data_IF_033060581646
#
_entry.id   IF_033060581646
#
_cell.length_a   1.000
_cell.length_b   1.000
_cell.length_c   1.000
_cell.angle_alpha   90.00
_cell.angle_beta   90.00
_cell.angle_gamma   90.00
#
_symmetry.space_group_name_H-M   'P 1'
#
loop_
_entity.id
_entity.type
_entity.pdbx_description
1 polymer ?
#
# COMPACT_ATOMS: atom_id res chain seq x y z
N UNK A 1 13.32 81.97 -21.69
CA UNK A 1 12.39 81.30 -22.47
C UNK A 1 12.25 79.76 -21.95
N UNK A 2 11.34 79.09 -20.93
CA UNK A 2 10.66 78.27 -20.09
C UNK A 2 10.26 76.87 -20.32
N UNK A 3 10.52 75.98 -20.85
CA UNK A 3 9.96 74.79 -21.50
C UNK A 3 9.35 74.18 -20.37
N UNK A 4 8.10 74.26 -20.45
CA UNK A 4 7.51 73.74 -19.04
C UNK A 4 7.13 72.23 -19.54
N UNK A 5 7.86 71.05 -19.47
CA UNK A 5 7.71 69.49 -19.84
C UNK A 5 6.31 69.39 -18.96
N UNK A 6 5.45 68.95 -19.88
CA UNK A 6 4.00 68.31 -19.31
C UNK A 6 4.75 66.35 -19.20
N UNK A 7 3.81 65.90 -17.90
CA UNK A 7 3.70 64.25 -17.70
C UNK A 7 3.33 63.50 -18.23
N UNK A 8 3.71 62.90 -19.02
CA UNK A 8 3.44 61.67 -19.38
C UNK A 8 2.46 61.07 -18.56
N UNK A 9 1.20 60.59 -19.30
CA UNK A 9 0.44 60.20 -17.67
C UNK A 9 0.68 58.45 -18.95
N UNK A 10 0.89 57.57 -17.95
CA UNK A 10 0.57 55.87 -17.94
C UNK A 10 -0.84 55.53 -18.40
N UNK A 11 -1.25 55.25 -19.44
CA UNK A 11 -1.89 54.61 -19.83
C UNK A 11 -2.47 53.35 -20.17
N UNK A 12 -1.72 52.45 -18.62
CA UNK A 12 -1.78 51.15 -18.13
C UNK A 12 -3.21 50.78 -17.46
N UNK A 13 -4.08 49.93 -18.35
CA UNK A 13 -5.20 49.83 -18.07
C UNK A 13 -4.60 48.67 -17.06
N UNK A 14 -5.39 48.42 -15.77
CA UNK A 14 -4.56 46.95 -15.08
C UNK A 14 -5.02 45.59 -16.10
N UNK A 15 -4.10 44.94 -16.21
CA UNK A 15 -4.29 43.76 -16.68
C UNK A 15 -4.88 43.22 -15.40
N UNK A 16 -6.22 42.80 -15.05
CA UNK A 16 -6.69 41.88 -14.14
C UNK A 16 -6.09 40.19 -14.66
N UNK A 17 -5.48 40.18 -14.10
CA UNK A 17 -4.83 38.40 -14.12
C UNK A 17 -6.28 38.06 -13.63
N UNK A 18 -7.20 37.43 -14.60
CA UNK A 18 -7.78 36.28 -14.03
C UNK A 18 -6.85 35.32 -13.22
N UNK A 19 -7.27 35.14 -11.94
CA UNK A 19 -6.67 34.51 -10.92
C UNK A 19 -7.53 33.01 -11.20
N UNK A 20 -6.97 32.23 -12.45
CA UNK A 20 -7.51 31.14 -12.64
C UNK A 20 -7.14 30.34 -11.33
N UNK A 21 -7.85 29.78 -10.79
CA UNK A 21 -8.10 28.98 -9.67
C UNK A 21 -7.27 27.96 -10.01
N UNK A 22 -6.38 27.23 -9.43
CA UNK A 22 -5.29 26.16 -9.46
C UNK A 22 -5.36 25.00 -8.57
N UNK A 23 -5.26 24.01 -8.68
CA UNK A 23 -5.10 22.75 -8.30
C UNK A 23 -3.86 22.14 -8.25
N UNK A 24 -3.52 21.62 -7.27
CA UNK A 24 -2.22 20.76 -6.95
C UNK A 24 -2.43 19.48 -7.30
N UNK A 25 -2.00 18.58 -8.19
CA UNK A 25 -2.08 17.38 -8.54
C UNK A 25 -0.90 16.54 -8.22
N UNK A 26 -0.78 15.74 -6.96
CA UNK A 26 0.50 15.03 -7.06
C UNK A 26 0.45 13.60 -7.58
N UNK A 27 1.22 13.59 -8.54
CA UNK A 27 1.52 12.47 -8.94
C UNK A 27 2.41 11.39 -7.60
N UNK A 28 1.92 10.25 -7.79
CA UNK A 28 2.58 8.99 -7.25
C UNK A 28 2.45 8.20 -7.99
N UNK A 29 4.11 7.14 -7.81
CA UNK A 29 4.34 6.33 -8.81
C UNK A 29 5.03 5.22 -7.67
N UNK A 30 5.32 4.03 -8.17
CA UNK A 30 6.36 3.26 -8.01
C UNK A 30 7.49 3.00 -8.42
N UNK A 31 9.02 3.06 -7.84
CA UNK A 31 9.94 3.04 -8.44
C UNK A 31 10.67 1.32 -9.00
N UNK A 32 11.90 1.41 -9.75
CA UNK A 32 12.28 0.46 -9.65
C UNK A 32 13.43 0.01 -8.85
N UNK A 33 13.53 0.36 -7.35
CA UNK A 33 14.44 0.29 -6.81
C UNK A 33 14.31 -1.64 -5.98
N UNK A 34 14.93 -2.02 -6.33
CA UNK A 34 15.28 -3.72 -5.80
C UNK A 34 15.94 -3.48 -4.54
N UNK A 35 15.68 -4.25 -3.27
CA UNK A 35 14.81 -5.60 -3.40
C UNK A 35 13.23 -4.91 -3.34
N UNK A 36 13.40 -3.70 -2.55
CA UNK A 36 11.84 -3.07 -2.23
C UNK A 36 11.72 -1.91 -3.44
N UNK A 37 11.26 -1.38 -3.60
CA UNK A 37 10.57 -0.31 -4.30
C UNK A 37 10.58 0.87 -3.70
N UNK A 38 10.67 2.07 -3.87
CA UNK A 38 10.07 3.45 -2.91
C UNK A 38 8.99 3.96 -4.19
N UNK A 39 8.03 4.38 -3.07
CA UNK A 39 6.84 5.37 -3.38
C UNK A 39 7.54 6.23 -3.78
N UNK A 40 7.25 7.66 -4.90
CA UNK A 40 7.98 8.58 -5.27
C UNK A 40 6.90 10.04 -5.79
N UNK A 41 7.00 10.38 -5.47
CA UNK A 41 6.27 11.78 -6.18
C UNK A 41 6.29 13.21 -6.48
N UNK A 42 5.49 14.07 -7.55
CA UNK A 42 5.88 15.38 -8.18
C UNK A 42 4.46 15.98 -8.40
N UNK A 43 4.40 17.55 -7.65
CA UNK A 43 2.97 17.89 -8.02
C UNK A 43 2.97 18.65 -9.37
N UNK A 44 2.00 18.58 -9.96
CA UNK A 44 1.25 19.42 -11.09
C UNK A 44 0.36 20.49 -10.92
N UNK A 45 0.77 21.05 -11.54
CA UNK A 45 -0.11 23.08 -11.35
C UNK A 45 -1.53 22.60 -12.63
N UNK A 46 -2.41 22.03 -12.06
CA UNK A 46 -3.53 22.47 -12.98
C UNK A 46 -4.37 23.51 -13.11
N UNK A 47 -5.21 23.75 -13.78
CA UNK A 47 -6.25 24.43 -13.91
C UNK A 47 -7.81 23.76 -13.07
N UNK A 48 -7.74 24.86 -12.38
CA UNK A 48 -9.55 24.39 -11.53
C UNK A 48 -10.16 23.90 -12.63
N UNK A 49 -10.99 22.95 -12.00
CA UNK A 49 -11.65 21.74 -12.62
C UNK A 49 -11.50 21.13 -13.94
N UNK A 50 -9.97 20.62 -13.52
CA UNK A 50 -9.77 19.29 -14.52
C UNK A 50 -10.12 18.35 -13.89
N UNK A 51 -10.83 17.32 -14.39
CA UNK A 51 -11.32 16.03 -14.50
C UNK A 51 -10.14 15.01 -14.95
N UNK A 52 -9.80 15.62 -16.16
CA UNK A 52 -8.71 14.13 -16.89
C UNK A 52 -7.23 15.11 -16.77
N UNK A 53 -6.61 13.88 -15.67
CA UNK A 53 -5.46 14.34 -15.35
C UNK A 53 -4.50 13.73 -16.31
N UNK A 54 -3.73 14.92 -16.76
CA UNK A 54 -2.69 14.45 -18.24
C UNK A 54 -1.60 13.39 -18.07
N UNK A 55 -1.21 12.80 -18.50
CA UNK A 55 0.24 11.96 -18.95
C UNK A 55 1.22 13.07 -18.74
N UNK A 56 2.37 12.50 -17.96
CA UNK A 56 3.40 13.05 -17.32
C UNK A 56 4.59 12.90 -17.48
N UNK A 57 6.10 13.24 -18.57
CA UNK A 57 7.26 12.28 -18.44
C UNK A 57 7.97 12.75 -17.29
N UNK A 58 8.73 11.61 -16.64
CA UNK A 58 10.04 12.20 -15.66
C UNK A 58 11.08 11.10 -15.95
N UNK A 59 12.19 11.84 -15.31
CA UNK A 59 13.37 10.94 -15.64
C UNK A 59 13.51 9.44 -14.78
N UNK A 60 13.16 8.67 -15.45
CA UNK A 60 13.58 6.85 -15.24
C UNK A 60 14.75 6.61 -14.72
N UNK A 61 15.89 7.30 -14.97
CA UNK A 61 17.43 7.27 -14.49
C UNK A 61 17.27 7.61 -13.11
N UNK A 62 16.88 8.49 -12.67
CA UNK A 62 16.76 8.74 -10.87
C UNK A 62 16.05 8.06 -10.01
N UNK A 63 15.27 6.92 -10.54
CA UNK A 63 14.55 6.19 -10.23
C UNK A 63 14.13 4.60 -10.74
N UNK A 64 15.76 4.37 -10.74
CA UNK A 64 15.91 3.44 -11.52
C UNK A 64 15.12 2.45 -12.86
N UNK A 65 14.36 2.93 -13.34
CA UNK A 65 13.46 2.72 -14.26
C UNK A 65 14.36 2.47 -15.98
N UNK A 66 15.14 3.68 -16.07
CA UNK A 66 15.92 3.26 -16.99
C UNK A 66 17.46 3.95 -17.23
N UNK A 67 18.51 4.35 -18.11
CA UNK A 67 19.71 4.40 -18.32
C UNK A 67 19.37 5.74 -18.48
N UNK A 68 20.65 6.01 -17.55
CA UNK A 68 20.34 8.05 -18.20
C UNK A 68 20.96 8.74 -19.63
N UNK A 69 21.06 7.46 -20.68
CA UNK A 69 21.40 8.17 -22.25
C UNK A 69 19.97 7.79 -22.77
N UNK A 70 18.92 6.91 -22.32
CA UNK A 70 17.45 7.23 -22.67
C UNK A 70 16.53 7.24 -21.09
N UNK A 71 16.40 8.11 -20.56
CA UNK A 71 15.73 8.37 -19.40
C UNK A 71 14.73 8.64 -19.46
N UNK A 72 13.94 8.99 -20.28
CA UNK A 72 12.81 9.35 -20.15
C UNK A 72 11.80 8.15 -19.78
N UNK A 73 10.93 8.67 -18.58
CA UNK A 73 9.22 7.48 -18.57
C UNK A 73 8.86 8.46 -18.59
N UNK A 74 7.19 7.73 -18.64
CA UNK A 74 5.85 8.58 -18.49
C UNK A 74 4.99 7.82 -17.68
N UNK A 75 4.36 8.70 -17.13
CA UNK A 75 3.12 8.41 -15.75
C UNK A 75 1.97 9.01 -16.39
N UNK A 76 1.04 7.38 -16.12
CA UNK A 76 -0.07 7.44 -16.73
C UNK A 76 -1.17 7.34 -15.49
N UNK A 77 -1.99 8.24 -15.07
CA UNK A 77 -3.03 8.25 -14.18
C UNK A 77 -3.90 7.23 -14.21
N UNK A 78 -4.17 6.45 -13.09
CA UNK A 78 -4.84 5.46 -13.00
C UNK A 78 -5.84 5.10 -11.95
N UNK A 79 -5.23 5.89 -10.49
CA UNK A 79 -6.52 6.52 -9.83
C UNK A 79 -5.82 7.42 -9.21
N UNK A 80 -7.07 8.32 -8.63
CA UNK A 80 -7.21 9.86 -8.05
C UNK A 80 -8.55 9.93 -6.92
N UNK A 81 -7.44 10.62 -5.84
CA UNK A 81 -8.68 10.86 -4.80
C UNK A 81 -8.42 12.33 -4.09
N UNK A 82 -9.40 13.17 -2.95
CA UNK A 82 -8.68 13.99 -2.32
C UNK A 82 -7.36 14.36 -1.94
N UNK A 83 -7.01 15.09 -1.74
CA UNK A 83 -5.56 15.40 -1.11
C UNK A 83 -6.31 15.70 0.32
N UNK A 84 -5.99 14.66 1.04
CA UNK A 84 -6.37 15.64 2.77
C UNK A 84 -5.17 16.01 2.91
N UNK A 85 -4.11 16.54 2.76
CA UNK A 85 -2.80 16.88 3.24
C UNK A 85 -2.81 18.18 3.16
N UNK A 86 -3.15 18.67 1.70
CA UNK A 86 -3.43 20.10 1.08
C UNK A 86 -4.86 20.19 1.61
N UNK A 87 -5.64 19.61 1.48
CA UNK A 87 -7.35 20.29 1.32
C UNK A 87 -7.74 20.90 0.24
N UNK A 88 -8.97 21.50 0.19
CA UNK A 88 -9.39 22.18 -0.79
C UNK A 88 -9.75 21.14 -2.30
N UNK A 89 -9.38 21.87 -2.97
CA UNK A 89 -9.33 20.87 -4.91
C UNK A 89 -8.48 20.42 -4.98
N UNK A 90 -7.08 20.16 -4.10
CA UNK A 90 -5.98 19.28 -4.34
C UNK A 90 -6.50 17.93 -4.24
N UNK A 91 -5.64 17.48 -5.31
CA UNK A 91 -5.56 15.62 -5.52
C UNK A 91 -4.72 14.82 -5.39
N UNK A 92 -5.10 13.89 -5.20
CA UNK A 92 -3.91 12.85 -4.99
C UNK A 92 -3.78 11.82 -6.12
N UNK A 93 -2.64 11.28 -7.30
CA UNK A 93 -2.84 10.68 -8.51
C UNK A 93 -2.26 9.70 -8.27
N UNK A 94 -2.28 8.43 -8.51
CA UNK A 94 -1.42 7.61 -8.39
C UNK A 94 -1.22 7.13 -10.11
N UNK A 95 -0.13 6.59 -10.40
CA UNK A 95 0.40 6.73 -11.65
C UNK A 95 0.95 4.92 -12.25
N UNK A 96 0.76 4.37 -13.13
CA UNK A 96 1.31 3.54 -13.96
C UNK A 96 2.48 4.04 -14.35
N UNK A 97 3.29 3.56 -14.27
CA UNK A 97 5.04 4.02 -14.80
C UNK A 97 4.88 3.10 -16.30
N UNK A 98 4.92 3.38 -17.36
CA UNK A 98 4.92 3.20 -18.62
C UNK A 98 6.02 3.89 -19.86
N UNK A 99 7.02 2.94 -20.92
CA UNK A 99 7.56 3.45 -21.69
C UNK A 99 7.20 4.74 -22.93
N UNK A 100 7.81 5.37 -23.17
CA UNK A 100 8.05 6.76 -23.75
C UNK A 100 7.61 6.24 -25.44
N UNK A 101 6.74 5.58 -25.79
CA UNK A 101 6.66 4.72 -26.66
C UNK A 101 5.12 5.26 -27.87
N UNK A 102 4.61 6.11 -27.30
CA UNK A 102 3.63 6.60 -28.03
C UNK A 102 2.50 5.70 -27.80
N UNK A 103 2.49 4.34 -27.23
CA UNK A 103 1.32 3.56 -27.31
C UNK A 103 1.18 2.93 -25.67
N UNK A 104 1.83 3.84 -24.75
CA UNK A 104 1.77 3.44 -23.28
C UNK A 104 2.14 2.18 -22.68
N UNK A 105 2.95 1.47 -23.75
CA UNK A 105 3.70 -0.30 -22.90
C UNK A 105 3.68 -0.18 -21.30
N UNK A 106 3.37 -0.67 -20.66
CA UNK A 106 3.59 -1.11 -19.36
C UNK A 106 5.38 -1.10 -19.17
N UNK A 107 5.45 -0.03 -18.27
CA UNK A 107 7.22 -0.20 -17.91
C UNK A 107 7.19 -1.81 -17.35
N UNK A 108 8.56 -2.28 -17.65
CA UNK A 108 8.94 -3.57 -16.75
C UNK A 108 9.04 -3.45 -15.36
N UNK A 109 8.81 -2.43 -14.59
CA UNK A 109 8.64 -2.67 -12.76
C UNK A 109 6.84 -2.47 -12.71
N UNK A 110 6.37 -2.45 -13.51
CA UNK A 110 4.91 -1.66 -13.88
C UNK A 110 3.53 -3.43 -13.62
N UNK A 111 4.03 -3.61 -11.86
CA UNK A 111 3.68 -4.87 -11.91
C UNK A 111 1.74 -4.43 -11.47
N UNK A 112 0.99 -3.34 -11.49
CA UNK A 112 -0.20 -3.53 -11.77
C UNK A 112 -1.32 -3.47 -12.91
N UNK A 113 -0.03 -3.62 -13.94
CA UNK A 113 -0.53 -3.85 -15.25
C UNK A 113 -0.55 -5.52 -15.22
N UNK A 114 -0.23 -6.63 -14.76
CA UNK A 114 -0.41 -7.57 -14.63
C UNK A 114 -1.37 -8.04 -13.91
N UNK A 115 -1.83 -7.04 -12.66
CA UNK A 115 -2.68 -7.58 -11.79
C UNK A 115 -4.25 -6.80 -12.61
N UNK A 116 -4.24 -6.26 -13.26
CA UNK A 116 -5.50 -5.58 -13.72
C UNK A 116 -5.56 -6.67 -14.97
N UNK A 117 -5.21 -7.84 -15.78
CA UNK A 117 -5.05 -8.34 -16.54
C UNK A 117 -5.47 -9.63 -15.74
N UNK A 118 -5.06 -10.17 -14.56
CA UNK A 118 -5.83 -11.16 -13.64
C UNK A 118 -7.50 -10.76 -13.43
N UNK A 119 -7.16 -9.68 -12.91
CA UNK A 119 -8.86 -8.96 -12.25
C UNK A 119 -9.52 -9.20 -13.59
N UNK A 120 -9.16 -8.85 -14.93
CA UNK A 120 -9.83 -9.23 -15.77
C UNK A 120 -10.70 -10.60 -15.93
N UNK A 121 -9.29 -11.53 -16.36
CA UNK A 121 -9.92 -12.89 -16.79
C UNK A 121 -10.50 -13.52 -15.85
N UNK A 122 -10.26 -12.78 -14.64
CA UNK A 122 -11.00 -13.84 -12.98
C UNK A 122 -12.92 -13.19 -12.56
N UNK A 123 -12.64 -11.74 -13.44
CA UNK A 123 -14.25 -10.49 -12.79
C UNK A 123 -15.11 -11.81 -12.81
N UNK A 124 -15.51 -12.69 -13.07
CA UNK A 124 -17.21 -13.80 -13.10
C UNK A 124 -17.23 -14.15 -11.80
N UNK A 125 -15.77 -14.73 -11.13
CA UNK A 125 -15.76 -14.90 -9.88
C UNK A 125 -15.94 -14.07 -8.55
N UNK A 126 -15.94 -12.47 -8.93
CA UNK A 126 -15.71 -11.41 -8.01
C UNK A 126 -15.03 -11.81 -6.75
N UNK A 127 -13.79 -11.38 -7.18
CA UNK A 127 -12.60 -11.57 -6.18
C UNK A 127 -12.79 -10.75 -5.44
N UNK A 128 -12.43 -10.21 -3.81
CA UNK A 128 -12.73 -9.37 -3.39
C UNK A 128 -11.66 -9.68 -2.05
N UNK A 129 -10.78 -8.66 -2.50
CA UNK A 129 -9.35 -8.49 -0.92
C UNK A 129 -9.78 -7.71 0.55
N UNK A 130 -9.10 -8.25 1.56
CA UNK A 130 -8.82 -6.92 2.88
C UNK A 130 -7.62 -7.21 2.49
N UNK A 131 -6.66 -6.39 3.07
CA UNK A 131 -5.16 -6.40 3.37
C UNK A 131 -4.83 -5.35 4.66
N UNK A 132 -4.56 -6.53 5.64
CA UNK A 132 -3.83 -5.99 7.09
C UNK A 132 -2.36 -5.42 6.65
N UNK A 133 -2.09 -4.02 6.76
CA UNK A 133 -0.84 -3.82 6.85
C UNK A 133 0.00 -3.56 8.24
N UNK A 134 0.88 -4.29 8.25
CA UNK A 134 1.68 -3.55 9.39
C UNK A 134 2.42 -2.81 9.05
N UNK A 135 3.35 -1.60 10.00
CA UNK A 135 4.60 -1.06 9.81
C UNK A 135 4.68 -0.81 11.15
N UNK A 136 5.88 -0.57 11.43
CA UNK A 136 6.83 0.04 12.57
C UNK A 136 7.61 1.54 12.36
N UNK A 137 6.99 2.17 13.36
CA UNK A 137 7.53 3.84 13.89
C UNK A 137 9.05 3.93 14.15
N UNK A 138 9.77 4.18 13.45
CA UNK A 138 11.13 5.08 14.11
C UNK A 138 11.52 6.17 14.05
N UNK A 139 12.12 6.16 14.96
CA UNK A 139 12.54 8.00 15.55
C UNK A 139 14.18 7.61 15.77
N UNK A 140 15.15 8.66 14.80
CA UNK A 140 16.71 8.63 15.37
C UNK A 140 17.24 7.25 15.29
N UNK A 141 16.98 6.71 14.75
CA UNK A 141 17.25 4.77 13.92
C UNK A 141 16.65 3.70 15.06
N UNK A 142 15.71 3.92 15.55
CA UNK A 142 15.42 3.37 16.84
C UNK A 142 13.63 2.94 17.20
N UNK A 143 12.85 2.29 17.45
CA UNK A 143 11.52 2.23 16.75
C UNK A 143 10.73 3.05 18.12
N UNK A 144 9.85 3.83 18.02
CA UNK A 144 9.39 4.78 18.55
C UNK A 144 8.51 4.32 19.88
N UNK A 145 9.15 5.11 20.97
CA UNK A 145 8.87 4.60 22.17
C UNK A 145 9.68 3.74 22.96
N UNK A 146 10.66 3.18 22.52
CA UNK A 146 11.37 2.33 23.28
C UNK A 146 12.21 3.14 24.01
N UNK A 147 12.59 2.82 25.04
CA UNK A 147 13.97 3.40 26.13
C UNK A 147 15.15 3.53 25.31
N UNK A 148 15.70 4.86 26.14
CA UNK A 148 16.96 5.22 25.12
C UNK A 148 18.27 4.08 25.29
N UNK A 149 18.17 3.81 26.76
CA UNK A 149 18.83 2.14 27.30
C UNK A 149 18.04 0.92 27.41
N UNK A 150 18.66 0.02 26.60
CA UNK A 150 17.95 -0.74 26.80
C UNK A 150 17.17 -1.57 26.15
N UNK A 151 16.28 -2.83 25.68
CA UNK A 151 14.77 -2.61 25.19
C UNK A 151 13.39 -3.05 26.02
N UNK A 152 12.45 -2.82 25.43
CA UNK A 152 11.51 -3.32 26.05
C UNK A 152 10.97 -4.72 26.26
N UNK A 153 9.93 -5.34 26.87
CA UNK A 153 9.76 -6.56 26.53
C UNK A 153 9.36 -7.01 25.35
N UNK A 154 10.14 -7.89 24.91
CA UNK A 154 9.16 -8.41 23.35
C UNK A 154 7.96 -8.68 23.01
N UNK A 155 7.57 -9.19 24.06
CA UNK A 155 6.20 -9.73 24.43
C UNK A 155 5.21 -9.23 25.93
N UNK A 156 4.96 -7.77 25.54
CA UNK A 156 4.36 -6.86 26.42
C UNK A 156 3.12 -6.58 26.24
N UNK A 157 2.17 -6.05 26.73
CA UNK A 157 0.75 -5.34 26.79
C UNK A 157 0.54 -4.61 25.37
N UNK A 158 1.22 -4.61 24.42
CA UNK A 158 1.02 -3.48 23.48
C UNK A 158 -0.08 -4.03 22.58
N UNK A 159 -0.27 -4.99 22.06
CA UNK A 159 -1.02 -5.40 21.30
C UNK A 159 -2.75 -4.58 21.66
N UNK A 160 -3.32 -4.13 20.67
CA UNK A 160 -4.48 -3.09 21.51
C UNK A 160 -4.13 -2.52 22.57
N UNK A 161 -3.00 -2.09 22.76
CA UNK A 161 -2.78 -1.51 24.19
C UNK A 161 -3.62 0.01 24.19
N UNK A 162 -3.52 0.34 25.77
CA UNK A 162 -4.26 1.60 25.95
C UNK A 162 -3.36 2.44 27.29
N UNK A 163 -2.69 3.40 26.77
CA UNK A 163 -1.40 4.19 28.01
C UNK A 163 -0.41 4.39 27.60
N UNK A 164 0.27 5.65 28.17
CA UNK A 164 1.34 6.21 28.01
C UNK A 164 2.75 5.19 27.39
N UNK A 165 2.06 4.10 28.39
CA UNK A 165 3.74 2.94 28.29
C UNK A 165 3.27 1.77 27.65
N UNK A 166 2.35 1.50 27.65
CA UNK A 166 1.80 0.39 26.94
C UNK A 166 1.58 0.45 24.54
N UNK A 167 1.61 2.41 24.42
CA UNK A 167 1.36 2.64 23.51
C UNK A 167 2.26 3.73 22.96
N UNK A 168 2.85 3.93 21.42
CA UNK A 168 3.87 5.26 21.41
C UNK A 168 3.44 5.50 19.35
N UNK A 169 2.72 6.68 19.08
CA UNK A 169 2.84 7.19 18.08
C UNK A 169 0.89 6.82 17.82
N UNK A 170 0.39 7.15 18.59
CA UNK A 170 -1.24 6.86 18.34
C UNK A 170 -1.69 8.08 17.18
N UNK A 171 -1.17 9.19 18.30
CA UNK A 171 -1.30 10.72 16.65
C UNK A 171 -0.85 11.09 15.60
N UNK A 172 0.22 9.86 15.41
CA UNK A 172 0.48 9.69 13.96
C UNK A 172 -0.88 8.48 13.20
N UNK A 173 -0.79 7.60 14.24
CA UNK A 173 -1.70 6.63 13.29
C UNK A 173 -2.96 7.18 13.32
N UNK A 174 -3.87 7.87 14.09
CA UNK A 174 -4.94 8.68 14.13
C UNK A 174 -5.48 9.76 13.00
N UNK A 175 -4.04 10.49 13.18
CA UNK A 175 -3.82 11.71 11.76
C UNK A 175 -3.95 10.75 9.98
N UNK A 176 -3.32 9.67 10.12
CA UNK A 176 -3.28 8.60 9.64
C UNK A 176 -4.67 8.38 9.02
N UNK A 177 -5.26 8.06 9.59
CA UNK A 177 -6.43 7.22 9.51
C UNK A 177 -7.81 8.31 9.00
N UNK A 178 -7.51 9.28 9.36
CA UNK A 178 -8.65 10.57 9.04
C UNK A 178 -8.34 10.41 7.76
N UNK A 179 -7.06 10.86 7.88
CA UNK A 179 -6.47 11.10 5.91
C UNK A 179 -7.07 10.22 4.91
N UNK A 180 -6.85 8.75 5.44
CA UNK A 180 -7.14 7.86 4.51
C UNK A 180 -8.90 8.11 4.45
N UNK A 181 -9.76 8.21 5.39
CA UNK A 181 -11.13 8.57 5.37
C UNK A 181 -11.14 9.83 4.57
N UNK A 182 -10.68 10.89 4.94
CA UNK A 182 -11.13 12.10 3.79
C UNK A 182 -10.51 11.99 2.45
N UNK A 183 -9.37 11.29 2.35
CA UNK A 183 -8.82 10.67 0.79
C UNK A 183 -10.65 9.63 0.34
N UNK A 184 -11.09 9.11 0.74
CA UNK A 184 -12.09 8.16 0.40
C UNK A 184 -11.48 6.29 0.12
N UNK A 185 -10.68 6.56 1.18
CA UNK A 185 -9.83 5.17 0.95
C UNK A 185 -11.01 4.25 1.51
N UNK A 186 -11.17 2.70 1.20
CA UNK A 186 -11.73 1.80 2.60
C UNK A 186 -11.12 1.41 3.51
N UNK A 187 -10.77 2.39 4.48
CA UNK A 187 -10.06 2.00 5.11
C UNK A 187 -11.16 1.42 6.27
N UNK A 188 -10.56 -0.07 6.63
CA UNK A 188 -11.83 -0.70 7.82
C UNK A 188 -11.21 -1.29 9.00
N UNK A 189 -9.95 -0.45 9.37
CA UNK A 189 -9.34 -0.58 10.77
C UNK A 189 -7.77 -0.28 11.04
N UNK A 190 -7.63 -0.04 12.22
CA UNK A 190 -6.10 0.37 12.95
C UNK A 190 -6.15 -0.18 13.98
N UNK A 191 -5.02 -1.00 14.64
CA UNK A 191 -4.89 -1.52 16.12
C UNK A 191 -3.04 -1.18 16.03
N UNK A 192 -2.92 -1.18 17.34
CA UNK A 192 -1.33 -1.29 17.73
C UNK A 192 -1.44 -2.96 17.81
N UNK A 193 0.19 -3.13 17.37
CA UNK A 193 0.59 -4.24 17.02
C UNK A 193 1.21 -4.81 18.57
N UNK A 194 1.69 -6.34 18.49
CA UNK A 194 2.46 -6.54 19.61
C UNK A 194 4.23 -6.06 19.92
N UNK A 195 4.58 -5.62 19.05
CA UNK A 195 6.22 -4.82 19.35
C UNK A 195 5.70 -3.55 19.60
N UNK A 196 5.97 -2.86 20.57
CA UNK A 196 6.01 -1.55 20.91
C UNK A 196 6.16 -0.63 20.10
N UNK A 197 6.03 0.37 19.25
CA UNK A 197 5.59 1.54 17.98
C UNK A 197 5.30 0.17 17.06
N UNK A 198 4.99 -0.70 16.88
CA UNK A 198 4.29 -1.47 16.16
C UNK A 198 2.85 -1.39 15.85
N UNK A 199 2.15 -1.06 14.57
CA UNK A 199 0.94 -0.56 14.60
C UNK A 199 0.13 -1.26 12.99
N UNK A 200 -1.46 -1.75 12.73
CA UNK A 200 -1.28 -1.89 11.39
C UNK A 200 -2.60 -1.15 10.71
N UNK A 201 -2.86 -0.45 9.76
CA UNK A 201 -3.88 -0.22 9.20
C UNK A 201 -4.48 -1.23 8.42
N UNK A 202 -6.20 -1.68 8.32
CA UNK A 202 -6.77 -2.27 6.74
C UNK A 202 -7.80 -1.52 6.00
N UNK A 203 -7.18 -2.14 4.90
CA UNK A 203 -7.83 -1.59 3.93
C UNK A 203 -8.48 -2.72 3.24
N UNK A 204 -9.83 -2.30 2.98
CA UNK A 204 -10.57 -3.17 2.21
C UNK A 204 -12.31 -3.55 2.94
N UNK A 205 -12.95 -4.24 2.52
CA UNK A 205 -13.10 -5.16 1.35
C UNK A 205 -13.15 -4.73 0.08
N UNK A 206 -12.00 -4.22 -0.73
CA UNK A 206 -12.38 -4.22 -2.52
C UNK A 206 -11.82 -5.52 -3.41
N UNK A 207 -11.86 -4.92 -5.17
CA UNK A 207 -11.49 -6.02 -5.51
C UNK A 207 -10.35 -6.50 -5.86
N UNK A 208 -9.85 -6.96 -6.44
CA UNK A 208 -7.91 -7.24 -6.61
C UNK A 208 -7.42 -6.09 -7.11
N UNK A 209 -7.87 -5.02 -7.82
CA UNK A 209 -6.97 -3.77 -8.34
C UNK A 209 -7.45 -2.82 -7.42
N UNK A 210 -8.02 -2.62 -6.86
CA UNK A 210 -8.45 -1.51 -6.14
C UNK A 210 -7.95 -1.83 -4.59
N UNK A 211 -7.95 -2.65 -4.09
CA UNK A 211 -7.70 -3.04 -2.61
C UNK A 211 -5.90 -2.44 -3.08
N UNK A 212 -4.98 -3.04 -3.80
CA UNK A 212 -3.50 -2.58 -4.42
C UNK A 212 -3.72 -1.06 -4.61
N UNK A 213 -4.30 -0.83 -5.59
CA UNK A 213 -4.11 0.99 -4.93
C UNK A 213 -4.23 1.94 -4.08
N UNK A 214 -5.10 1.22 -3.49
CA UNK A 214 -5.59 1.91 -1.82
C UNK A 214 -4.33 1.62 -0.98
N UNK A 215 -3.91 0.52 -0.68
CA UNK A 215 -2.59 0.26 -0.11
C UNK A 215 -2.05 1.13 -0.59
N UNK A 216 -0.78 1.37 -1.32
CA UNK A 216 0.19 2.51 -2.35
C UNK A 216 -0.38 3.69 -1.60
N UNK A 217 -1.41 4.25 -1.79
CA UNK A 217 -2.44 5.44 -1.43
C UNK A 217 -1.81 5.81 -0.07
N UNK A 218 -2.26 4.63 0.89
CA UNK A 218 -2.51 4.61 2.60
C UNK A 218 -1.08 4.49 2.89
N UNK A 219 0.17 3.80 1.85
CA UNK A 219 1.30 3.85 2.33
C UNK A 219 2.04 5.26 2.38
N UNK A 220 1.27 5.83 1.13
CA UNK A 220 1.82 7.33 0.31
C UNK A 220 1.64 8.08 1.47
N UNK A 221 0.46 8.29 1.90
CA UNK A 221 -0.15 9.24 3.14
C UNK A 221 0.56 8.79 4.54
N UNK A 222 0.53 7.19 5.26
CA UNK A 222 1.34 7.06 6.29
C UNK A 222 3.30 7.91 6.16
N UNK A 223 3.72 7.62 5.20
CA UNK A 223 5.11 8.41 5.11
C UNK A 223 4.82 9.72 4.84
N UNK A 224 3.94 10.63 4.66
CA UNK A 224 3.89 11.65 4.58
C UNK A 224 3.39 12.45 5.64
N UNK A 225 2.37 11.52 6.32
CA UNK A 225 2.38 12.31 7.32
C UNK A 225 3.29 11.86 8.67
N UNK A 226 3.78 10.88 8.86
CA UNK A 226 5.18 10.25 9.61
C UNK A 226 5.95 11.77 9.34
N UNK A 227 6.73 12.04 8.76
CA UNK A 227 7.63 13.18 8.10
C UNK A 227 7.41 14.45 8.88
N UNK A 228 5.86 15.38 9.08
CA UNK A 228 5.04 16.41 9.71
C UNK A 228 6.20 15.87 11.35
N UNK A 229 5.67 14.65 11.86
CA UNK A 229 6.35 13.92 13.39
C UNK A 229 7.69 13.87 13.35
N UNK A 230 8.82 13.82 12.45
CA UNK A 230 9.72 13.33 12.52
C UNK A 230 10.29 12.04 12.50
N UNK A 231 8.73 10.89 12.25
CA UNK A 231 9.12 9.50 12.72
C UNK A 231 9.02 8.65 11.02
N UNK A 232 10.00 7.62 11.06
CA UNK A 232 10.05 7.14 9.83
C UNK A 232 8.81 5.79 9.81
N UNK A 233 8.21 5.55 9.10
CA UNK A 233 7.09 4.28 8.94
C UNK A 233 8.09 3.53 8.18
N UNK A 234 8.39 2.29 8.69
CA UNK A 234 9.46 1.05 8.28
C UNK A 234 8.17 -0.03 8.06
N UNK A 235 7.98 -0.50 6.75
CA UNK A 235 7.54 -1.99 6.11
C UNK A 235 8.43 -2.71 6.38
N UNK A 236 9.72 -2.79 7.05
CA UNK A 236 10.52 -3.91 7.11
C UNK A 236 9.80 -4.99 7.76
N UNK A 237 9.68 -6.29 6.62
CA UNK A 237 9.27 -7.98 7.39
C UNK A 237 9.70 -7.98 9.06
N UNK A 238 11.17 -7.75 8.57
CA UNK A 238 12.02 -8.18 10.36
C UNK A 238 12.36 -6.95 10.73
N UNK A 239 11.80 -5.60 11.41
CA UNK A 239 12.35 -4.29 11.60
C UNK A 239 13.14 -4.52 12.81
N UNK A 240 13.19 -5.29 13.63
CA UNK A 240 14.57 -5.65 14.66
C UNK A 240 14.59 -6.99 14.57
N UNK A 241 15.65 -7.61 14.69
CA UNK A 241 16.55 -8.97 14.68
C UNK A 241 16.41 -9.21 16.32
N UNK A 242 15.92 -10.88 16.23
CA UNK A 242 16.10 -11.56 17.34
C UNK A 242 14.50 -11.97 18.18
N UNK A 243 14.27 -12.06 19.14
CA UNK A 243 12.80 -12.42 19.91
C UNK A 243 11.65 -11.47 19.75
N UNK A 244 11.72 -10.53 18.32
CA UNK A 244 10.52 -10.01 18.40
C UNK A 244 9.95 -9.87 17.02
N UNK A 245 8.70 -9.30 17.12
CA UNK A 245 7.76 -10.11 16.37
C UNK A 245 7.96 -9.45 14.87
N UNK A 246 8.04 -10.19 13.40
CA UNK A 246 7.97 -9.34 12.21
C UNK A 246 6.76 -8.17 11.89
N UNK A 247 6.53 -8.18 10.51
CA UNK A 247 5.69 -7.30 10.64
C UNK A 247 5.12 -7.74 8.90
N UNK A 248 3.61 -8.21 9.25
CA UNK A 248 3.10 -9.00 8.03
C UNK A 248 2.10 -7.85 6.83
N UNK A 249 1.61 -8.11 6.45
CA UNK A 249 0.55 -7.61 4.88
C UNK A 249 -0.84 -8.79 4.84
N UNK A 250 -1.07 -9.32 6.06
CA UNK A 250 -2.17 -10.45 5.94
C UNK A 250 -3.45 -10.11 4.75
N UNK A 251 -3.46 -11.24 3.98
CA UNK A 251 -4.33 -10.73 2.56
C UNK A 251 -5.23 -11.71 3.03
N UNK A 252 -6.51 -10.65 3.34
CA UNK A 252 -7.82 -11.58 3.21
C UNK A 252 -8.48 -11.88 2.07
N UNK A 253 -9.07 -12.65 1.61
CA UNK A 253 -9.26 -13.20 -0.14
C UNK A 253 -10.61 -14.04 0.02
N UNK A 254 -11.49 -13.78 -0.69
CA UNK A 254 -12.85 -14.05 -1.22
C UNK A 254 -13.19 -14.38 -2.33
N UNK A 255 -14.24 -15.39 -3.06
CA UNK A 255 -14.62 -15.14 -4.39
C UNK A 255 -15.97 -15.52 -3.91
N UNK A 256 -16.93 -15.06 -5.11
CA UNK A 256 -18.58 -15.46 -5.12
C UNK A 256 -18.60 -16.69 -4.30
N UNK A 257 -18.21 -17.55 -4.82
CA UNK A 257 -17.89 -19.35 -4.71
C UNK A 257 -18.21 -19.37 -2.99
N UNK A 258 -16.61 -18.88 -2.48
CA UNK A 258 -16.38 -19.22 -1.36
C UNK A 258 -17.83 -18.10 -0.04
N UNK A 259 -18.43 -16.92 -0.50
CA UNK A 259 -19.03 -16.29 0.33
C UNK A 259 -20.78 -17.26 -0.26
N UNK A 260 -20.99 -17.95 -1.00
CA UNK A 260 -21.79 -19.15 -1.04
C UNK A 260 -22.19 -20.62 -0.41
N UNK A 261 -20.46 -20.82 -0.11
CA UNK A 261 -20.07 -22.08 0.47
C UNK A 261 -18.81 -22.29 0.86
N UNK A 262 -19.00 -23.67 1.90
CA UNK A 262 -17.18 -23.71 2.40
C UNK A 262 -16.43 -24.40 1.92
N UNK A 263 -16.91 -25.50 0.66
CA UNK A 263 -16.10 -26.11 0.24
C UNK A 263 -15.04 -25.94 -0.96
N UNK A 264 -15.44 -24.39 -1.53
CA UNK A 264 -14.58 -23.46 -2.46
C UNK A 264 -13.78 -23.01 -1.49
N UNK A 265 -13.41 -22.57 -0.44
CA UNK A 265 -12.86 -22.23 1.03
C UNK A 265 -11.56 -23.12 1.22
N UNK A 266 -12.22 -24.70 1.05
CA UNK A 266 -11.11 -25.20 1.46
C UNK A 266 -10.47 -25.75 0.06
N UNK A 267 -10.98 -25.82 -0.87
CA UNK A 267 -10.15 -25.78 -2.61
C UNK A 267 -9.66 -24.80 -2.37
N UNK A 268 -9.62 -23.19 -2.11
CA UNK A 268 -8.77 -22.21 -2.37
C UNK A 268 -7.21 -22.35 -1.47
N UNK A 269 -7.47 -23.20 0.05
CA UNK A 269 -6.40 -23.15 1.03
C UNK A 269 -5.39 -24.37 0.25
N UNK A 270 -6.02 -25.63 -0.33
CA UNK A 270 -5.49 -26.63 -0.78
C UNK A 270 -4.60 -26.14 -2.15
N UNK A 271 -5.27 -25.19 -2.86
CA UNK A 271 -4.66 -24.43 -3.62
C UNK A 271 -3.40 -23.38 -4.11
N UNK A 272 -3.13 -22.84 -2.98
CA UNK A 272 -1.80 -22.36 -2.11
C UNK A 272 -1.08 -22.97 -1.76
N UNK A 273 -1.13 -24.44 -1.80
CA UNK A 273 -0.26 -25.26 -0.74
C UNK A 273 0.08 -25.99 -2.03
N UNK A 274 -0.50 -26.42 -3.16
CA UNK A 274 -0.03 -27.20 -3.99
C UNK A 274 1.33 -26.98 -4.94
N UNK A 275 1.60 -28.35 -5.06
CA UNK A 275 3.09 -28.24 -5.47
C UNK A 275 3.73 -27.07 -6.36
N UNK A 276 5.06 -26.47 -5.71
CA UNK A 276 5.68 -25.66 -6.33
C UNK A 276 4.64 -24.30 -6.27
N UNK A 277 3.50 -24.49 -5.92
CA UNK A 277 2.86 -22.97 -5.43
C UNK A 277 3.10 -22.06 -4.20
N UNK A 278 3.35 -22.95 -2.93
CA UNK A 278 4.55 -22.26 -1.70
C UNK A 278 5.40 -21.54 -1.87
N UNK A 279 6.67 -22.15 -3.37
CA UNK A 279 7.35 -21.55 -3.30
C UNK A 279 7.89 -20.29 -4.55
N UNK A 280 6.30 -20.57 -5.62
CA UNK A 280 6.02 -19.33 -6.82
C UNK A 280 5.55 -18.04 -5.78
N UNK A 281 4.56 -18.53 -4.93
CA UNK A 281 4.07 -17.30 -3.70
C UNK A 281 5.13 -16.88 -2.73
N UNK A 282 5.67 -17.66 -2.50
CA UNK A 282 6.96 -17.01 -1.43
C UNK A 282 8.05 -15.67 -2.14
N UNK A 283 8.01 -16.18 -3.24
CA UNK A 283 9.00 -15.45 -4.42
C UNK A 283 8.63 -14.14 -4.61
N UNK A 284 6.98 -13.58 -4.62
CA UNK A 284 6.52 -12.74 -4.30
C UNK A 284 5.69 -12.02 -3.47
N UNK A 285 6.17 -12.33 -1.85
CA UNK A 285 5.47 -11.89 -0.78
C UNK A 285 5.67 -11.21 -0.47
N UNK A 286 7.08 -10.12 -0.80
CA UNK A 286 8.32 -9.10 -0.24
C UNK A 286 9.85 -10.14 -0.07
N UNK A 287 10.36 -9.55 1.18
CA UNK A 287 11.61 -9.65 1.10
C UNK A 287 11.77 -10.09 2.73
N UNK A 288 12.74 -10.50 2.98
CA UNK A 288 13.03 -10.81 4.44
C UNK A 288 12.05 -12.07 5.05
N UNK A 289 11.42 -12.89 4.15
CA UNK A 289 10.52 -14.14 4.86
C UNK A 289 10.97 -15.12 5.36
N UNK A 290 12.37 -14.85 5.35
CA UNK A 290 12.99 -16.15 6.35
C UNK A 290 13.46 -16.05 7.06
N UNK A 291 13.58 -14.54 7.82
CA UNK A 291 13.58 -13.61 9.18
C UNK A 291 12.85 -13.85 9.97
N UNK A 292 11.14 -13.54 9.20
CA UNK A 292 9.96 -12.96 9.69
C UNK A 292 8.98 -14.58 10.19
N UNK A 293 9.20 -15.58 9.09
CA UNK A 293 8.00 -16.47 9.04
C UNK A 293 9.25 -17.99 9.46
N UNK A 294 9.25 -17.71 10.77
CA UNK A 294 10.05 -18.67 11.25
C UNK A 294 9.18 -19.92 12.10
N UNK A 295 7.94 -20.10 12.39
CA UNK A 295 7.57 -20.84 13.47
C UNK A 295 7.08 -20.26 14.31
N UNK A 296 7.58 -19.92 14.70
CA UNK A 296 7.41 -18.66 16.52
C UNK A 296 6.83 -17.30 16.00
N UNK A 297 6.00 -16.88 17.09
CA UNK A 297 5.57 -15.45 17.20
C UNK A 297 4.64 -15.44 15.78
N UNK A 298 3.77 -16.47 16.25
CA UNK A 298 2.29 -17.16 15.48
C UNK A 298 2.78 -16.77 13.81
N UNK A 299 3.49 -17.30 13.33
CA UNK A 299 3.86 -17.59 11.94
C UNK A 299 4.13 -19.08 11.91
N UNK A 300 4.00 -19.91 10.49
CA UNK A 300 4.70 -20.64 10.01
C UNK A 300 5.79 -20.69 9.35
N UNK A 301 6.76 -21.67 9.12
CA UNK A 301 7.50 -21.23 8.93
C UNK A 301 7.97 -21.19 7.31
N UNK A 302 8.59 -20.03 6.46
CA UNK A 302 8.73 -19.98 5.28
C UNK A 302 8.63 -20.52 3.83
N UNK A 303 9.31 -21.94 4.42
CA UNK A 303 9.34 -23.47 3.71
C UNK A 303 7.93 -24.49 4.14
N UNK A 304 7.70 -23.75 5.01
CA UNK A 304 6.15 -24.95 5.14
C UNK A 304 4.98 -24.22 5.07
N UNK A 305 3.99 -25.30 4.54
CA UNK A 305 2.52 -25.01 3.93
C UNK A 305 1.75 -26.01 5.14
N UNK A 306 0.61 -24.83 5.68
CA UNK A 306 -0.65 -25.48 6.60
C UNK A 306 -1.77 -24.35 6.53
N UNK A 307 -2.92 -25.27 6.43
CA UNK A 307 -4.18 -23.93 7.18
C UNK A 307 -4.84 -25.14 8.19
N UNK A 308 -5.58 -23.77 8.58
CA UNK A 308 -6.35 -24.13 9.87
C UNK A 308 -7.41 -23.22 10.46
N UNK A 309 -8.22 -23.70 11.00
CA UNK A 309 -9.59 -22.96 11.17
C UNK A 309 -8.98 -22.42 12.88
N UNK A 310 -8.68 -20.34 12.89
CA UNK A 310 -8.38 -20.47 14.15
C UNK A 310 -6.75 -20.09 14.75
N UNK A 311 -6.42 -20.78 13.82
CA UNK A 311 -5.35 -21.19 13.73
C UNK A 311 -4.12 -20.00 13.46
N UNK A 312 -3.44 -19.13 14.34
CA UNK A 312 -2.91 -18.03 14.23
C UNK A 312 -1.46 -18.07 13.60
N UNK A 313 -0.91 -19.59 13.59
CA UNK A 313 0.90 -20.15 13.64
C UNK A 313 0.20 -21.23 12.07
N UNK A 314 -0.59 -20.86 11.51
CA UNK A 314 -0.77 -21.49 10.22
C UNK A 314 -0.71 -20.65 9.51
N UNK A 315 0.09 -21.08 8.19
CA UNK A 315 0.19 -20.41 6.99
C UNK A 315 -0.94 -19.58 6.31
N UNK A 316 -2.33 -20.52 6.30
CA UNK A 316 -3.35 -19.62 5.68
C UNK A 316 -4.36 -19.91 7.00
N UNK A 317 -5.09 -18.71 7.11
CA UNK A 317 -6.25 -19.23 8.74
C UNK A 317 -7.91 -19.41 7.63
N UNK A 318 -8.47 -20.02 8.25
CA UNK A 318 -9.71 -19.72 8.37
C UNK A 318 -10.33 -19.14 9.69
N UNK A 319 -10.96 -18.00 9.65
CA UNK A 319 -11.61 -17.19 10.95
C UNK A 319 -12.74 -17.88 11.59
N UNK A 320 -12.88 -18.37 13.01
CA UNK A 320 -13.94 -18.81 13.49
C UNK A 320 -14.72 -19.05 12.85
N UNK A 321 -15.48 -17.74 12.31
CA UNK A 321 -16.61 -17.53 11.95
C UNK A 321 -17.16 -18.10 10.40
N UNK A 322 -16.10 -17.88 9.83
CA UNK A 322 -16.46 -18.14 8.36
C UNK A 322 -16.93 -20.20 8.69
N UNK A 323 -15.85 -20.95 9.64
CA UNK A 323 -16.06 -22.15 9.84
C UNK A 323 -17.37 -22.62 10.36
N UNK A 324 -17.88 -21.70 11.20
CA UNK A 324 -19.51 -21.97 11.90
C UNK A 324 -20.76 -21.62 10.53
N UNK A 325 -20.20 -20.36 10.00
CA UNK A 325 -21.19 -19.84 9.08
C UNK A 325 -20.82 -20.75 7.37
N UNK A 326 -20.47 -21.31 7.17
CA UNK A 326 -19.92 -22.53 6.10
C UNK A 326 -20.12 -21.70 5.06
N UNK A 327 -18.73 -20.36 5.20
CA UNK A 327 -19.01 -19.57 4.27
C UNK A 327 -17.89 -18.42 4.33
N UNK A 328 -17.71 -17.56 3.76
CA UNK A 328 -16.49 -16.08 3.66
C UNK A 328 -15.12 -16.29 3.23
N UNK A 329 -14.40 -16.34 4.11
CA UNK A 329 -13.07 -15.79 3.41
C UNK A 329 -11.90 -16.53 4.12
N UNK A 330 -10.83 -16.29 3.67
CA UNK A 330 -9.40 -17.05 4.20
C UNK A 330 -8.53 -15.67 4.28
N UNK A 331 -7.53 -16.07 5.08
CA UNK A 331 -6.62 -15.06 5.45
C UNK A 331 -4.94 -15.65 5.04
N UNK A 332 -4.26 -15.55 3.74
CA UNK A 332 -2.96 -15.71 4.07
C UNK A 332 -2.22 -15.19 4.40
N UNK A 333 -1.15 -15.61 5.48
CA UNK A 333 -0.90 -14.90 6.35
C UNK A 333 0.59 -14.69 6.37
N UNK A 334 0.95 -15.33 4.91
CA UNK A 334 2.28 -15.17 4.49
C UNK A 334 3.04 -13.87 3.64
N UNK A 335 2.38 -13.24 3.53
CA UNK A 335 2.74 -11.88 3.10
C UNK A 335 3.48 -10.72 3.88
N UNK A 336 4.51 -10.36 3.75
CA UNK A 336 5.36 -9.65 4.59
C UNK A 336 5.05 -8.57 4.43
N UNK A 337 5.31 -7.46 5.17
CA UNK A 337 3.96 -6.02 5.07
C UNK A 337 5.47 -5.08 4.01
N UNK A 338 6.59 -5.63 3.41
CA UNK A 338 7.02 -4.69 2.86
C UNK A 338 6.64 -5.53 0.83
N UNK A 339 5.77 -6.42 0.67
CA UNK A 339 5.42 -6.83 -0.07
C UNK A 339 4.72 -6.29 -1.06
N UNK A 340 4.66 -6.15 -2.65
CA UNK A 340 3.84 -5.32 -3.61
C UNK A 340 2.49 -6.32 -3.55
N UNK A 341 1.67 -5.09 -2.95
CA UNK A 341 0.09 -5.55 -3.35
C UNK A 341 -0.43 -6.06 -4.33
N UNK A 342 -0.15 -5.71 -5.86
CA UNK A 342 -0.51 -5.92 -7.08
C UNK A 342 0.21 -7.54 -7.10
N UNK A 343 1.66 -7.54 -6.69
CA UNK A 343 2.02 -9.30 -6.89
C UNK A 343 1.20 -10.11 -6.11
N UNK A 344 1.18 -9.86 -4.67
CA UNK A 344 0.27 -10.56 -3.93
C UNK A 344 -1.05 -10.81 -4.31
N UNK A 345 -2.08 -9.19 -4.49
CA UNK A 345 -3.16 -10.15 -4.47
C UNK A 345 -3.82 -10.69 -6.38
N UNK A 346 -2.39 -10.47 -7.24
CA UNK A 346 -2.32 -11.16 -8.70
C UNK A 346 -2.31 -12.42 -8.68
N UNK A 347 -1.32 -13.33 -7.63
CA UNK A 347 -0.60 -14.11 -7.50
C UNK A 347 -1.95 -15.40 -6.24
N UNK A 348 -2.73 -15.16 -5.41
CA UNK A 348 -3.84 -15.43 -4.55
C UNK A 348 -4.98 -15.07 -5.97
N UNK A 349 -5.34 -14.66 -6.48
CA UNK A 349 -6.72 -14.60 -7.70
C UNK A 349 -6.04 -15.81 -8.48
N UNK A 350 -5.08 -15.89 -9.39
CA UNK A 350 -5.12 -16.50 -9.98
C UNK A 350 -4.92 -17.89 -9.53
N UNK A 351 -4.10 -17.92 -8.16
CA UNK A 351 -4.20 -19.37 -8.18
C UNK A 351 -5.70 -20.33 -7.48
N UNK A 352 -6.14 -19.05 -6.95
CA UNK A 352 -7.58 -19.77 -6.38
C UNK A 352 -8.17 -19.57 -7.47
N UNK A 353 -8.68 -18.60 -8.20
CA UNK A 353 -9.70 -18.88 -8.85
C UNK A 353 -9.66 -19.69 -10.27
N UNK A 354 -8.04 -20.00 -10.44
CA UNK A 354 -7.63 -21.23 -11.46
C UNK A 354 -8.57 -22.72 -10.72
N UNK A 355 -8.41 -22.70 -9.66
CA UNK A 355 -8.98 -24.27 -8.53
C UNK A 355 -10.48 -24.16 -8.63
N UNK A 356 -10.71 -22.88 -8.88
CA UNK A 356 -12.32 -22.50 -8.72
C UNK A 356 -13.34 -22.78 -9.98
N UNK A 357 -12.41 -22.72 -11.10
CA UNK A 357 -12.63 -22.55 -12.48
C UNK A 357 -13.36 -23.95 -12.99
N UNK A 358 -12.80 -25.01 -12.45
CA UNK A 358 -12.82 -26.56 -12.90
C UNK A 358 -14.00 -27.32 -12.02
#
# INVERSE_FOLDING_TARGET
VLFRSQPCRPTGRPIWRVQTMAIRAEYIWIDGTTPLPYVRSKTKILADGTADYPIWGFDGSSTNQAPGDNSDCVLRPVFSCPDPIRGGDDVLVLCDVCLPDGEMTPHPTNTRAACVESLDRYSDQEPIFGIEQEYTFFQEGRPLGWPVEGYPAPQGPYYCGVGAIEIAGREIVEAHTQACIDAGLEISGTNAEVMLGQWEFQIGPCDTVSVSDQVWMARYLLYRIAEEFGVDASIDAKPIKGDWNGAGAHTNFSTRAMREGYDPIIAACESLGADGKVAEHMAGYGHGSEERLTGEHETQRFDQYNYGVSDRGASVRIPWQVAIDQKGYIEDRRPNANMDPYVVTRLITNTCCEALAG
#
